data_IF_478882630468
#
_entry.id   IF_478882630468
#
_cell.length_a   1.000
_cell.length_b   1.000
_cell.length_c   1.000
_cell.angle_alpha   90.00
_cell.angle_beta   90.00
_cell.angle_gamma   90.00
#
_symmetry.space_group_name_H-M   'P 1'
#
loop_
_entity.id
_entity.type
_entity.pdbx_description
1 polymer ?
#
# COMPACT_ATOMS: atom_id res chain seq x y z
N UNK A 1 -9.03 16.03 -5.48
CA UNK A 1 -8.11 15.98 -6.51
C UNK A 1 -7.62 14.42 -7.15
N UNK A 2 -7.41 14.78 -8.60
CA UNK A 2 -7.48 13.56 -9.53
C UNK A 2 -6.33 12.34 -8.89
N UNK A 3 -6.76 11.23 -8.78
CA UNK A 3 -5.45 10.00 -8.89
C UNK A 3 -4.69 9.95 -10.40
N UNK A 4 -5.93 9.48 -11.28
CA UNK A 4 -5.26 9.78 -12.44
C UNK A 4 -5.80 10.43 -13.49
N UNK A 5 -5.76 10.96 -15.06
CA UNK A 5 -6.53 11.53 -15.87
C UNK A 5 -7.63 10.24 -16.42
N UNK A 6 -7.08 9.59 -16.57
CA UNK A 6 -8.00 8.40 -17.20
C UNK A 6 -8.13 7.27 -16.08
N UNK A 7 -9.49 6.39 -16.33
CA UNK A 7 -9.99 5.19 -15.55
C UNK A 7 -10.42 4.21 -16.40
N UNK A 8 -10.19 2.99 -16.54
CA UNK A 8 -9.52 2.23 -15.35
C UNK A 8 -7.59 2.68 -15.67
N UNK A 9 -7.02 2.70 -14.32
CA UNK A 9 -5.54 2.61 -15.00
C UNK A 9 -4.71 1.88 -14.12
N UNK A 10 -3.27 0.92 -15.07
CA UNK A 10 -3.25 -0.02 -14.64
C UNK A 10 -1.70 0.32 -13.80
N UNK A 11 -1.84 -0.10 -12.57
CA UNK A 11 -0.42 -0.09 -11.69
C UNK A 11 0.58 -1.50 -11.81
N UNK A 12 1.62 -1.06 -11.47
CA UNK A 12 2.18 -2.11 -11.84
C UNK A 12 2.10 -3.37 -10.68
N UNK A 13 3.07 -4.58 -10.44
CA UNK A 13 3.35 -5.56 -10.20
C UNK A 13 4.03 -5.88 -9.21
N UNK A 14 4.46 -7.15 -8.54
CA UNK A 14 5.22 -7.05 -7.49
C UNK A 14 6.40 -6.84 -7.65
N UNK A 15 7.21 -5.52 -7.21
CA UNK A 15 8.81 -5.17 -7.36
C UNK A 15 9.66 -6.66 -6.57
N UNK A 16 9.82 -7.06 -5.31
CA UNK A 16 10.18 -7.87 -4.36
C UNK A 16 9.19 -8.46 -3.50
N UNK A 17 9.49 -9.79 -4.17
CA UNK A 17 8.64 -11.20 -3.04
C UNK A 17 9.49 -12.38 -3.39
N UNK A 18 9.95 -13.09 -2.23
CA UNK A 18 10.83 -13.85 -2.22
C UNK A 18 9.93 -15.58 -2.82
N UNK A 19 10.78 -16.22 -3.88
CA UNK A 19 9.62 -17.28 -4.87
C UNK A 19 8.99 -16.40 -5.67
N UNK A 20 9.80 -16.15 -6.82
CA UNK A 20 9.24 -15.68 -7.90
C UNK A 20 8.58 -14.37 -7.99
N UNK A 21 9.76 -13.43 -7.86
CA UNK A 21 9.04 -12.04 -8.48
C UNK A 21 9.77 -11.54 -9.76
N UNK A 22 9.49 -10.48 -10.51
CA UNK A 22 10.30 -10.08 -11.79
C UNK A 22 11.90 -10.22 -11.53
N UNK A 23 12.29 -10.10 -9.81
CA UNK A 23 13.50 -9.78 -9.62
C UNK A 23 13.86 -11.11 -9.56
N UNK A 24 13.72 -12.37 -9.09
CA UNK A 24 13.71 -13.63 -9.24
C UNK A 24 13.35 -14.13 -10.64
N UNK A 25 13.04 -14.10 -11.29
CA UNK A 25 12.26 -14.63 -12.51
C UNK A 25 13.18 -13.76 -13.83
N UNK A 26 13.26 -12.56 -13.76
CA UNK A 26 14.15 -11.91 -14.77
C UNK A 26 15.56 -11.52 -14.77
N UNK A 27 15.78 -11.65 -13.39
CA UNK A 27 17.24 -11.65 -12.90
C UNK A 27 17.85 -12.76 -12.26
N UNK A 28 17.13 -13.86 -12.23
CA UNK A 28 18.38 -14.85 -11.41
C UNK A 28 18.63 -14.79 -9.91
N UNK A 29 17.77 -13.72 -9.11
CA UNK A 29 18.58 -13.00 -7.56
C UNK A 29 18.06 -13.71 -6.51
N UNK A 30 18.28 -14.04 -5.49
CA UNK A 30 18.55 -14.35 -4.36
C UNK A 30 17.71 -13.39 -3.34
N UNK A 31 16.49 -13.40 -3.20
CA UNK A 31 15.60 -12.67 -2.13
C UNK A 31 15.46 -13.48 -0.83
N UNK A 32 16.39 -13.56 -0.40
CA UNK A 32 16.83 -14.31 0.95
C UNK A 32 15.94 -13.24 2.66
N UNK A 33 14.40 -13.60 2.62
CA UNK A 33 13.61 -13.39 3.89
C UNK A 33 14.43 -13.28 5.38
N UNK A 34 15.66 -13.95 5.20
CA UNK A 34 16.51 -13.54 6.43
C UNK A 34 16.86 -11.78 6.63
N UNK A 35 16.92 -11.09 5.54
CA UNK A 35 17.46 -9.67 5.84
C UNK A 35 16.11 -8.93 5.71
N UNK A 36 16.66 -7.96 7.06
CA UNK A 36 15.34 -6.80 7.48
C UNK A 36 14.86 -5.84 6.35
N UNK A 37 15.81 -5.99 5.09
CA UNK A 37 15.42 -5.35 4.16
C UNK A 37 15.09 -5.61 2.53
N UNK A 38 14.50 -6.67 3.17
CA UNK A 38 14.29 -7.43 1.82
C UNK A 38 13.57 -6.94 0.77
N UNK A 39 12.90 -5.90 0.97
CA UNK A 39 12.52 -4.71 -0.04
C UNK A 39 13.35 -3.54 -0.55
N UNK A 40 14.30 -3.43 0.00
CA UNK A 40 15.03 -2.34 0.18
C UNK A 40 16.68 -2.76 -0.11
N UNK A 41 16.83 -3.95 0.12
CA UNK A 41 18.55 -4.48 -0.15
C UNK A 41 19.00 -4.08 -1.46
N UNK A 42 18.23 -4.16 -2.62
CA UNK A 42 18.02 -4.59 -3.51
C UNK A 42 18.71 -2.70 -4.48
N UNK A 43 17.74 -2.05 -3.47
CA UNK A 43 18.20 -0.47 -3.93
C UNK A 43 20.03 -0.30 -3.76
N UNK A 44 20.70 -1.03 -3.00
CA UNK A 44 21.60 -1.03 -2.56
C UNK A 44 22.64 -1.80 -3.25
N UNK A 45 22.12 -2.92 -3.13
CA UNK A 45 22.78 -4.13 -4.38
C UNK A 45 22.87 -4.38 -5.85
N UNK A 46 21.90 -4.00 -6.24
CA UNK A 46 21.69 -4.15 -7.56
C UNK A 46 20.45 -2.79 -7.84
N UNK A 47 21.12 -1.54 -8.30
CA UNK A 47 20.39 -0.69 -8.65
C UNK A 47 19.61 -0.58 -9.83
N UNK A 48 20.49 -1.15 -10.81
CA UNK A 48 20.17 -1.29 -11.82
C UNK A 48 18.99 -1.87 -12.36
N UNK A 49 19.06 -2.64 -11.41
CA UNK A 49 17.82 -3.89 -11.85
C UNK A 49 16.39 -3.83 -11.37
N UNK A 50 16.64 -2.04 -10.36
CA UNK A 50 15.26 -1.75 -9.52
C UNK A 50 14.39 -0.94 -10.89
N UNK A 51 15.65 0.28 -11.90
CA UNK A 51 15.35 0.47 -13.59
C UNK A 51 15.20 -0.34 -14.47
N UNK A 52 15.34 -1.27 -14.77
CA UNK A 52 14.95 -2.27 -15.17
C UNK A 52 13.52 -3.17 -15.29
N UNK A 53 13.82 -3.30 -13.92
CA UNK A 53 11.97 -3.77 -13.79
C UNK A 53 11.09 -2.77 -13.49
N UNK A 54 11.26 -1.34 -13.43
CA UNK A 54 10.09 -0.23 -13.46
C UNK A 54 9.87 -0.58 -14.95
N UNK A 55 11.10 0.14 -15.86
CA UNK A 55 10.59 -0.25 -17.06
C UNK A 55 9.88 -1.42 -17.91
N UNK A 56 9.85 -2.60 -17.42
CA UNK A 56 9.58 -4.25 -17.53
C UNK A 56 7.75 -3.37 -17.71
N UNK A 57 7.52 -3.15 -16.39
CA UNK A 57 6.15 -2.74 -15.81
C UNK A 57 5.70 -1.57 -16.87
N UNK A 58 6.18 -0.90 -16.84
CA UNK A 58 5.92 0.61 -18.48
C UNK A 58 5.63 -0.05 -19.38
N UNK A 59 6.21 -0.51 -20.15
CA UNK A 59 6.42 -1.94 -21.53
C UNK A 59 5.43 -2.44 -21.49
N UNK A 60 4.69 -3.05 -20.12
CA UNK A 60 4.23 -3.90 -20.15
C UNK A 60 2.43 -3.41 -20.20
N UNK A 61 2.25 -1.81 -19.74
CA UNK A 61 0.83 -1.17 -20.03
C UNK A 61 1.28 -0.60 -18.53
N UNK A 62 1.80 -1.08 -17.53
CA UNK A 62 1.83 -0.19 -16.08
C UNK A 62 1.59 1.42 -16.64
N UNK A 63 0.89 3.02 -16.10
CA UNK A 63 0.95 4.00 -15.65
C UNK A 63 0.97 4.55 -14.12
N UNK A 64 1.02 3.71 -13.82
CA UNK A 64 1.90 4.27 -12.18
C UNK A 64 2.44 2.72 -11.37
N UNK A 65 3.82 3.67 -11.31
CA UNK A 65 4.69 2.34 -10.64
C UNK A 65 4.70 2.45 -9.33
N UNK A 66 5.00 1.60 -8.14
CA UNK A 66 5.70 1.96 -6.91
C UNK A 66 7.16 2.24 -7.08
N UNK A 67 7.38 2.57 -5.66
CA UNK A 67 8.45 2.89 -5.54
C UNK A 67 9.55 1.48 -4.36
N UNK A 68 10.64 1.52 -4.62
CA UNK A 68 10.96 0.33 -3.73
C UNK A 68 10.89 0.91 -2.40
N UNK A 69 10.28 1.34 -1.09
CA UNK A 69 10.10 2.05 -0.18
C UNK A 69 9.06 1.27 0.65
N UNK A 70 8.39 -0.28 0.12
CA UNK A 70 7.47 -0.67 0.80
C UNK A 70 7.87 -0.72 2.97
N UNK A 71 8.98 -1.51 3.03
CA UNK A 71 9.85 -1.39 4.66
C UNK A 71 10.26 -0.89 5.03
N UNK A 72 11.07 0.10 3.89
CA UNK A 72 11.88 1.76 4.33
C UNK A 72 11.45 2.05 5.23
N UNK A 73 12.38 2.53 6.95
CA UNK A 73 12.42 3.29 7.91
C UNK A 73 13.87 3.20 8.44
N UNK A 74 14.11 4.25 9.27
CA UNK A 74 15.42 4.31 9.84
C UNK A 74 15.59 2.76 10.81
N UNK A 75 14.50 2.67 11.81
CA UNK A 75 14.22 1.21 12.49
C UNK A 75 14.73 0.15 11.30
N UNK A 76 14.46 -0.41 10.28
CA UNK A 76 14.91 -1.21 9.97
C UNK A 76 15.84 -1.22 9.05
N UNK A 77 16.61 -0.42 8.88
CA UNK A 77 17.96 0.00 8.40
C UNK A 77 19.08 -0.10 9.55
N UNK A 78 18.18 0.29 10.89
CA UNK A 78 19.12 0.01 11.74
C UNK A 78 19.40 -1.75 12.26
N UNK A 79 18.04 -2.11 12.34
CA UNK A 79 18.39 -3.70 11.97
C UNK A 79 18.98 -4.22 11.47
N UNK A 80 19.19 -4.09 9.80
CA UNK A 80 20.14 -4.53 9.43
C UNK A 80 22.04 -3.79 9.16
N UNK A 81 21.90 -2.95 9.92
CA UNK A 81 23.32 -2.60 10.77
C UNK A 81 23.38 -1.27 9.68
N UNK A 82 22.68 -0.76 9.16
CA UNK A 82 22.94 0.92 8.66
C UNK A 82 23.02 2.28 9.29
N UNK A 83 23.15 3.32 9.15
CA UNK A 83 22.92 4.17 10.10
C UNK A 83 21.66 5.21 9.60
N UNK A 84 21.12 5.52 10.39
CA UNK A 84 19.88 6.79 10.03
C UNK A 84 19.81 7.37 8.39
N UNK A 85 21.51 7.94 8.52
CA UNK A 85 21.67 8.30 7.27
C UNK A 85 21.90 7.62 5.67
N UNK A 86 22.43 6.75 5.76
CA UNK A 86 22.53 5.20 5.18
C UNK A 86 20.85 4.95 4.77
N UNK A 87 19.88 5.11 5.81
CA UNK A 87 18.44 4.75 5.49
C UNK A 87 18.15 5.98 4.62
N UNK A 88 18.35 7.05 5.72
CA UNK A 88 17.75 8.03 4.20
C UNK A 88 18.03 8.59 2.71
N UNK A 89 19.25 8.19 2.77
CA UNK A 89 20.10 7.95 1.63
C UNK A 89 19.21 7.04 0.31
N UNK A 90 19.78 6.00 0.84
CA UNK A 90 18.79 4.53 0.58
C UNK A 90 17.47 4.50 0.27
N UNK A 91 16.43 5.36 1.25
CA UNK A 91 15.00 5.88 0.52
C UNK A 91 14.78 6.45 -0.38
N UNK A 92 15.80 7.58 -0.39
CA UNK A 92 15.83 8.74 -1.49
C UNK A 92 16.42 8.32 -2.68
N UNK A 93 17.16 7.56 -2.46
CA UNK A 93 17.81 6.80 -3.62
C UNK A 93 16.46 6.06 -4.95
N UNK A 94 15.50 5.23 -4.07
CA UNK A 94 14.89 4.54 -4.67
C UNK A 94 14.08 5.85 -5.69
N UNK A 95 13.63 6.88 -5.12
CA UNK A 95 12.69 7.58 -5.87
C UNK A 95 12.98 7.95 -7.07
N UNK A 96 14.71 8.41 -6.97
CA UNK A 96 15.57 8.43 -7.98
C UNK A 96 15.39 7.69 -9.08
N UNK A 97 15.62 6.27 -9.03
CA UNK A 97 16.04 5.13 -9.54
C UNK A 97 14.52 4.96 -10.40
N UNK A 98 13.29 4.96 -9.94
CA UNK A 98 11.61 5.48 -10.44
C UNK A 98 12.00 6.27 -11.61
N UNK A 99 12.05 7.24 -10.84
CA UNK A 99 11.87 8.39 -11.85
C UNK A 99 13.40 8.80 -13.23
N UNK A 100 14.36 7.78 -13.15
CA UNK A 100 15.25 7.29 -14.18
C UNK A 100 14.61 6.69 -15.04
N UNK A 101 13.82 5.46 -14.88
CA UNK A 101 13.06 4.38 -15.73
C UNK A 101 12.00 5.22 -16.21
N UNK A 102 11.65 6.10 -15.10
CA UNK A 102 9.85 6.73 -15.90
C UNK A 102 10.98 7.38 -16.91
N UNK A 103 12.18 8.05 -16.57
CA UNK A 103 12.37 9.34 -17.89
C UNK A 103 12.91 8.37 -19.14
N UNK A 104 13.32 7.41 -18.67
CA UNK A 104 13.70 6.41 -20.26
C UNK A 104 12.49 5.98 -21.31
N UNK A 105 11.85 5.32 -19.75
CA UNK A 105 10.47 5.18 -20.50
C UNK A 105 10.03 6.26 -21.55
N UNK A 106 9.67 7.87 -20.81
CA UNK A 106 9.02 8.73 -21.28
C UNK A 106 10.14 9.12 -22.88
N UNK A 107 11.30 8.69 -23.02
CA UNK A 107 11.86 8.88 -24.07
C UNK A 107 12.05 8.41 -25.49
N UNK A 108 11.20 7.15 -25.16
CA UNK A 108 11.40 5.83 -25.78
C UNK A 108 9.41 6.32 -26.52
N UNK A 109 8.52 6.46 -25.30
CA UNK A 109 6.50 6.32 -25.69
C UNK A 109 6.54 8.03 -26.48
N UNK A 110 5.49 8.04 -26.87
CA UNK A 110 4.48 8.67 -27.27
C UNK A 110 4.39 9.56 -26.25
N UNK A 111 4.26 10.93 -26.84
CA UNK A 111 4.17 12.52 -25.87
C UNK A 111 3.22 12.48 -25.04
N UNK A 112 2.21 11.68 -25.38
CA UNK A 112 0.68 11.70 -24.37
C UNK A 112 0.98 11.22 -23.53
N UNK A 113 1.81 10.07 -23.56
CA UNK A 113 2.01 8.67 -22.26
C UNK A 113 2.40 9.59 -21.25
N UNK A 114 1.68 9.85 -19.99
CA UNK A 114 1.54 10.03 -18.49
C UNK A 114 2.21 8.68 -18.22
N UNK A 115 2.98 9.01 -16.85
CA UNK A 115 3.54 8.24 -16.12
C UNK A 115 3.45 8.49 -14.44
N UNK A 116 2.54 7.87 -13.82
CA UNK A 116 3.11 8.32 -11.91
C UNK A 116 3.91 7.39 -10.92
N UNK A 117 4.65 8.11 -10.17
CA UNK A 117 4.96 7.66 -9.36
C UNK A 117 4.50 7.65 -8.30
N UNK A 118 4.26 6.43 -7.64
CA UNK A 118 3.54 6.33 -5.90
C UNK A 118 4.46 5.94 -5.00
N UNK A 119 4.76 6.68 -3.96
CA UNK A 119 5.86 6.61 -2.93
C UNK A 119 5.03 4.95 -2.13
N UNK A 120 5.70 4.08 -2.15
CA UNK A 120 5.19 2.92 -1.63
C UNK A 120 5.44 2.65 0.35
N UNK A 121 4.75 2.55 0.90
CA UNK A 121 4.83 2.93 2.45
C UNK A 121 4.01 1.82 2.65
N UNK A 122 4.82 0.30 3.64
CA UNK A 122 3.86 -0.68 3.81
C UNK A 122 3.76 -0.40 5.52
N UNK A 123 2.74 -1.18 5.94
CA UNK A 123 2.23 -1.06 7.16
C UNK A 123 3.33 -1.17 8.22
N UNK A 124 3.23 -0.88 10.04
CA UNK A 124 4.40 -1.06 10.76
C UNK A 124 4.74 -2.79 10.88
N UNK A 125 3.77 -3.66 10.68
CA UNK A 125 3.96 -4.92 10.79
C UNK A 125 5.18 -5.08 9.92
N UNK A 126 5.26 -4.52 8.58
CA UNK A 126 6.94 -5.24 7.43
C UNK A 126 7.77 -5.01 8.15
N UNK A 127 8.22 -3.96 9.46
CA UNK A 127 9.10 -3.41 10.07
C UNK A 127 9.50 -4.26 11.06
N UNK A 128 8.48 -5.40 11.53
CA UNK A 128 8.89 -6.35 12.38
C UNK A 128 9.93 -7.50 12.27
N UNK A 129 10.34 -7.97 12.97
CA UNK A 129 11.06 -9.41 12.60
C UNK A 129 10.39 -10.29 14.03
N UNK A 130 9.58 -11.90 13.37
CA UNK A 130 9.21 -11.68 12.32
C UNK A 130 8.09 -11.13 11.41
N UNK A 131 8.11 -10.11 10.37
CA UNK A 131 6.74 -9.59 9.68
C UNK A 131 5.66 -10.62 9.99
N UNK A 132 4.62 -8.68 10.60
CA UNK A 132 3.22 -9.10 10.77
C UNK A 132 2.20 -8.48 10.07
N UNK A 133 2.64 -8.28 9.00
CA UNK A 133 1.81 -7.05 7.85
C UNK A 133 0.47 -7.70 7.80
N UNK A 134 0.42 -9.27 7.97
CA UNK A 134 -0.72 -10.22 7.44
C UNK A 134 -1.75 -10.02 8.55
N UNK A 135 -0.96 -10.72 10.05
CA UNK A 135 -1.23 -11.14 11.59
C UNK A 135 -1.94 -9.85 12.47
N UNK A 136 -1.14 -8.64 12.44
CA UNK A 136 -1.50 -7.48 12.90
C UNK A 136 -0.84 -7.62 13.91
N UNK A 137 -0.18 -8.03 14.83
CA UNK A 137 0.20 -8.78 16.40
C UNK A 137 1.70 -7.51 16.37
N UNK A 138 1.00 -6.07 16.85
CA UNK A 138 2.30 -5.08 17.02
C UNK A 138 2.40 -5.64 19.07
N UNK A 139 3.87 -5.18 19.00
CA UNK A 139 4.34 -5.26 20.37
C UNK A 139 3.93 -3.52 20.91
N UNK A 140 3.60 -3.76 22.44
CA UNK A 140 3.48 -1.94 22.92
C UNK A 140 4.65 -1.28 22.51
N UNK A 141 4.20 -0.13 22.28
CA UNK A 141 3.37 0.69 22.24
C UNK A 141 2.11 0.77 21.02
N UNK A 142 3.05 -0.07 19.80
CA UNK A 142 1.68 -0.12 18.48
C UNK A 142 0.62 -0.69 18.80
N UNK A 143 0.66 -1.76 19.61
CA UNK A 143 -0.22 -2.70 19.31
C UNK A 143 -0.15 -3.07 21.50
N UNK A 144 -1.05 -4.50 21.61
CA UNK A 144 -1.30 -4.96 22.41
C UNK A 144 -0.33 -5.97 23.01
N UNK A 145 -0.06 -6.99 22.32
CA UNK A 145 1.04 -7.81 22.39
C UNK A 145 1.89 -7.98 20.94
N UNK A 146 3.16 -8.16 20.89
CA UNK A 146 3.86 -8.59 19.48
C UNK A 146 4.13 -9.71 19.42
N UNK A 147 4.35 -10.48 18.44
CA UNK A 147 3.91 -12.15 18.16
C UNK A 147 5.45 -12.87 19.00
N UNK A 148 4.26 -14.27 19.05
CA UNK A 148 5.10 -14.90 20.37
C UNK A 148 4.82 -16.46 20.40
N UNK A 149 5.40 -17.71 19.92
CA UNK A 149 4.77 -18.76 20.13
C UNK A 149 4.68 -19.31 21.28
N UNK A 150 4.88 -18.30 22.42
CA UNK A 150 4.51 -19.15 23.41
C UNK A 150 3.30 -18.30 24.82
N UNK A 151 3.05 -17.17 24.10
CA UNK A 151 1.76 -16.72 24.71
C UNK A 151 0.69 -16.47 23.63
N UNK A 152 -0.81 -16.12 24.12
CA UNK A 152 -2.28 -16.32 23.24
C UNK A 152 -1.99 -15.18 22.85
N UNK A 153 -1.99 -15.18 21.12
CA UNK A 153 -1.95 -14.15 20.30
C UNK A 153 -3.37 -13.14 20.55
N UNK A 154 -3.19 -11.95 20.55
CA UNK A 154 -4.11 -11.14 20.21
C UNK A 154 -3.95 -9.68 19.50
N UNK A 155 -4.86 -9.09 18.49
CA UNK A 155 -4.54 -7.80 17.94
C UNK A 155 -5.67 -6.75 17.94
N UNK A 156 -6.38 -6.67 19.37
CA UNK A 156 -7.25 -5.74 19.84
C UNK A 156 -7.02 -5.70 21.30
N UNK A 157 -7.32 -4.40 21.90
CA UNK A 157 -7.36 -3.93 22.83
C UNK A 157 -9.07 -4.05 23.30
N UNK A 158 -9.14 -4.24 24.93
CA UNK A 158 -10.44 -4.84 25.48
C UNK A 158 -10.80 -3.44 25.99
N UNK A 159 -12.50 -3.31 25.85
CA UNK A 159 -13.20 -2.05 25.39
C UNK A 159 -12.69 -1.15 26.81
N UNK A 160 -11.54 -1.28 28.11
CA UNK A 160 -11.46 -0.65 29.09
C UNK A 160 -10.45 0.13 29.09
N UNK A 161 -9.34 -0.64 28.02
CA UNK A 161 -7.81 0.18 27.31
C UNK A 161 -7.85 1.10 26.40
N UNK A 162 -9.16 2.14 26.15
CA UNK A 162 -9.00 3.00 25.31
C UNK A 162 -7.65 3.84 25.35
N UNK A 163 -7.41 4.29 26.81
CA UNK A 163 -6.03 4.64 26.71
C UNK A 163 -4.91 4.43 25.62
N UNK A 164 -4.52 2.79 25.59
CA UNK A 164 -3.63 2.15 25.55
C UNK A 164 -4.07 2.19 23.85
N UNK A 165 -5.37 2.31 23.88
CA UNK A 165 -5.68 2.16 21.76
C UNK A 165 -4.90 3.67 21.26
N UNK A 166 -5.42 4.70 22.51
CA UNK A 166 -5.06 6.30 21.38
C UNK A 166 -3.50 5.96 21.53
N UNK A 167 -3.07 5.99 22.85
CA UNK A 167 -1.43 5.63 22.48
C UNK A 167 -0.87 4.44 21.33
N UNK A 168 -1.22 3.69 20.26
CA UNK A 168 -0.56 3.13 20.15
C UNK A 168 -1.09 3.66 18.66
N UNK A 169 -2.27 4.55 18.71
CA UNK A 169 -2.52 5.14 17.44
C UNK A 169 -1.60 6.64 17.10
N UNK A 170 -1.36 6.49 18.38
CA UNK A 170 0.01 8.19 18.08
C UNK A 170 1.72 7.37 17.94
N UNK A 171 1.41 6.25 18.04
CA UNK A 171 3.05 5.83 18.14
C UNK A 171 2.93 5.35 16.39
N UNK A 172 2.12 4.57 16.04
CA UNK A 172 1.72 4.53 14.92
C UNK A 172 1.95 5.32 13.95
N UNK A 173 1.02 6.70 14.45
CA UNK A 173 1.32 7.70 13.56
C UNK A 173 2.54 8.68 13.58
N UNK A 174 3.12 8.64 14.25
CA UNK A 174 4.98 9.00 14.53
C UNK A 174 5.62 8.04 13.61
N UNK A 175 5.29 7.05 13.43
CA UNK A 175 5.91 6.01 12.71
C UNK A 175 5.69 6.45 11.23
N UNK A 176 4.94 6.77 10.77
CA UNK A 176 4.19 7.17 9.28
C UNK A 176 4.65 8.37 9.18
N UNK A 177 4.98 9.03 9.97
CA UNK A 177 5.54 10.40 9.64
C UNK A 177 6.79 10.29 9.50
N UNK A 178 7.25 9.86 10.36
CA UNK A 178 8.94 9.88 10.20
C UNK A 178 9.06 9.72 8.89
N UNK A 179 8.87 8.58 8.28
CA UNK A 179 8.70 8.17 6.81
C UNK A 179 8.44 9.05 5.84
N UNK A 180 7.40 9.95 6.19
CA UNK A 180 6.58 10.77 5.04
C UNK A 180 7.65 12.24 5.29
N UNK A 181 8.49 12.28 6.63
CA UNK A 181 9.42 13.47 6.47
C UNK A 181 10.71 13.59 5.95
N UNK A 182 11.21 12.24 5.92
CA UNK A 182 12.45 11.66 4.80
C UNK A 182 12.30 12.25 3.36
N UNK A 183 10.89 11.97 3.10
CA UNK A 183 10.45 12.71 1.80
C UNK A 183 9.87 13.76 1.49
N UNK A 184 9.48 14.56 2.52
CA UNK A 184 9.04 15.82 2.11
C UNK A 184 10.00 17.27 2.45
N UNK A 185 11.46 16.78 3.33
CA UNK A 185 11.76 17.47 3.62
C UNK A 185 13.06 17.48 2.41
N UNK A 186 12.84 16.78 1.50
CA UNK A 186 13.26 16.65 -0.07
C UNK A 186 13.21 17.06 -1.14
N UNK A 187 13.39 18.92 -1.76
CA UNK A 187 12.04 18.89 -2.52
C UNK A 187 12.29 18.45 -4.05
N UNK A 188 13.41 17.56 -4.31
CA UNK A 188 13.92 17.40 -5.87
C UNK A 188 12.65 15.60 -5.44
N UNK A 189 13.16 14.75 -4.64
CA UNK A 189 12.03 13.68 -4.06
C UNK A 189 10.68 14.00 -4.27
N UNK A 190 10.33 14.97 -3.45
CA UNK A 190 9.15 14.94 -3.55
C UNK A 190 8.40 15.76 -4.37
N UNK A 191 8.88 16.37 -5.00
CA UNK A 191 8.55 17.07 -6.97
C UNK A 191 8.69 15.51 -8.13
N UNK A 192 8.98 14.64 -7.71
CA UNK A 192 9.28 13.54 -7.99
C UNK A 192 8.00 12.94 -7.99
N UNK A 193 7.65 12.51 -6.73
CA UNK A 193 6.54 11.48 -6.50
C UNK A 193 5.45 12.48 -7.08
N UNK A 194 4.18 11.55 -7.59
CA UNK A 194 2.80 11.82 -7.84
C UNK A 194 2.12 11.58 -7.21
N UNK A 195 1.91 10.38 -6.40
CA UNK A 195 1.08 9.79 -5.48
C UNK A 195 2.05 9.32 -3.81
N UNK A 196 0.85 9.16 -2.99
CA UNK A 196 1.61 8.44 -1.51
C UNK A 196 0.82 7.17 -2.02
N UNK A 197 1.46 5.72 -1.69
CA UNK A 197 0.40 4.83 -1.57
C UNK A 197 0.92 4.07 -0.39
N UNK A 198 -0.32 4.20 0.51
CA UNK A 198 -0.11 3.67 2.11
C UNK A 198 -0.70 1.85 1.72
N UNK A 199 -0.05 0.81 1.98
CA UNK A 199 -0.36 -0.41 1.35
C UNK A 199 -0.27 -1.36 2.11
N UNK A 200 -1.09 -2.79 2.02
CA UNK A 200 -1.09 -3.64 2.93
C UNK A 200 -1.67 -3.31 4.08
N UNK A 201 -2.03 -2.44 4.69
CA UNK A 201 -2.93 -2.17 6.00
C UNK A 201 -3.44 -3.17 6.79
N UNK A 202 -3.53 -4.00 7.40
CA UNK A 202 -4.08 -4.95 8.24
C UNK A 202 -5.23 -4.16 9.15
N UNK A 203 -4.96 -3.00 10.38
CA UNK A 203 -5.57 -2.89 10.92
C UNK A 203 -6.00 -1.95 11.01
N UNK A 204 -7.70 -1.53 11.51
CA UNK A 204 -8.25 -0.12 11.35
C UNK A 204 -7.52 0.71 12.37
N UNK A 205 -6.76 0.23 13.63
CA UNK A 205 -5.99 1.64 14.23
C UNK A 205 -4.94 2.08 13.65
N UNK A 206 -4.36 1.40 12.85
CA UNK A 206 -3.53 2.19 11.50
C UNK A 206 -3.75 2.71 10.45
N UNK A 207 -4.82 2.22 9.77
CA UNK A 207 -5.70 3.11 8.78
C UNK A 207 -5.83 4.87 9.87
N UNK A 208 -6.32 4.82 11.58
CA UNK A 208 -6.19 5.93 11.70
C UNK A 208 -5.17 7.09 11.86
N UNK A 209 -3.92 5.99 12.47
CA UNK A 209 -2.76 6.34 12.46
C UNK A 209 -1.98 6.96 11.31
N UNK A 210 -2.46 6.42 10.16
CA UNK A 210 -1.89 7.42 8.93
C UNK A 210 -2.71 8.86 8.58
N UNK A 211 -4.09 8.25 8.78
CA UNK A 211 -4.73 9.89 8.93
C UNK A 211 -4.32 10.87 9.76
N UNK A 212 -3.71 10.44 10.80
CA UNK A 212 -3.28 11.50 11.52
C UNK A 212 -1.59 11.91 10.97
N UNK A 213 -1.42 10.99 10.64
CA UNK A 213 0.13 11.35 10.05
C UNK A 213 0.04 12.12 8.91
N UNK A 214 -0.32 12.18 8.09
CA UNK A 214 -1.07 12.81 6.95
C UNK A 214 -1.61 14.24 7.38
N UNK A 215 -1.79 14.38 8.50
CA UNK A 215 -2.13 15.49 8.72
C UNK A 215 -1.44 16.06 9.58
N UNK A 216 -0.33 15.52 10.49
CA UNK A 216 0.95 16.17 10.98
C UNK A 216 1.75 16.45 10.19
N UNK A 217 2.49 15.92 9.03
CA UNK A 217 3.02 16.18 7.83
C UNK A 217 2.79 17.44 7.95
N UNK A 218 1.29 17.62 6.99
CA UNK A 218 1.18 18.86 6.88
C UNK A 218 1.43 19.96 7.94
N UNK A 219 1.22 20.22 9.22
CA UNK A 219 1.42 21.11 10.21
C UNK A 219 2.96 21.07 10.42
N UNK A 220 4.06 19.71 10.86
CA UNK A 220 4.97 19.95 10.35
C UNK A 220 5.80 20.78 9.54
N UNK A 221 4.83 20.32 8.34
CA UNK A 221 6.07 20.79 6.87
C UNK A 221 5.33 23.01 7.17
N UNK A 222 4.59 23.45 7.28
CA UNK A 222 4.41 24.66 7.60
C UNK A 222 4.68 25.23 8.63
N UNK A 223 4.80 24.38 10.02
CA UNK A 223 5.89 24.37 11.20
C UNK A 223 7.00 25.09 10.90
N UNK A 224 7.77 24.36 9.74
CA UNK A 224 8.99 24.32 9.02
C UNK A 224 9.34 25.49 8.03
N UNK A 225 7.94 26.42 8.17
CA UNK A 225 8.11 27.59 6.80
C UNK A 225 8.03 26.58 5.48
N UNK A 226 8.00 25.58 4.91
CA UNK A 226 7.24 24.46 3.95
C UNK A 226 5.80 24.89 3.39
N UNK A 227 5.37 25.31 2.33
CA UNK A 227 4.05 25.44 1.94
C UNK A 227 4.38 24.14 0.66
N UNK A 228 3.95 22.80 1.42
CA UNK A 228 4.28 21.22 0.83
C UNK A 228 2.61 20.97 0.04
N UNK A 229 3.01 21.14 -1.62
CA UNK A 229 2.23 20.45 -2.17
C UNK A 229 1.56 19.65 -2.25
N UNK A 230 0.41 19.23 -2.13
CA UNK A 230 -0.49 18.19 -1.91
C UNK A 230 -0.38 17.27 -2.60
N UNK A 231 -0.11 16.29 -2.30
CA UNK A 231 0.30 14.98 -3.19
C UNK A 231 -1.90 13.74 -2.35
N UNK A 232 -1.99 13.68 -3.95
CA UNK A 232 -2.94 12.23 -3.82
C UNK A 232 -2.55 11.17 -3.58
N UNK A 233 -3.30 10.70 -2.39
CA UNK A 233 -2.96 9.07 -1.82
C UNK A 233 -3.69 8.02 -1.79
N UNK A 234 -3.81 6.89 -1.45
CA UNK A 234 -4.54 5.62 -1.10
C UNK A 234 -3.98 4.98 0.66
N UNK A 235 -5.28 4.34 0.91
CA UNK A 235 -5.33 3.32 1.92
C UNK A 235 -5.45 1.63 1.39
N UNK A 236 -4.69 1.50 1.09
CA UNK A 236 -4.97 -0.44 0.80
C UNK A 236 -4.95 -1.06 2.39
N UNK A 237 -6.32 -2.12 2.29
CA UNK A 237 -6.35 -3.12 3.31
C UNK A 237 -5.87 -4.74 2.65
N UNK A 238 -5.18 -5.29 3.50
CA UNK A 238 -5.14 -6.69 3.37
C UNK A 238 -5.96 -7.20 4.10
N UNK A 239 -6.85 -8.68 3.77
CA UNK A 239 -7.54 -9.47 3.95
C UNK A 239 -7.14 -10.80 4.02
N UNK A 240 -6.26 -11.18 5.04
CA UNK A 240 -6.26 -12.61 4.39
C UNK A 240 -7.28 -13.50 4.71
N UNK A 241 -7.66 -14.75 4.37
CA UNK A 241 -8.93 -15.45 3.76
C UNK A 241 -10.08 -14.43 4.15
N UNK A 242 -10.07 -13.26 3.35
CA UNK A 242 -11.42 -12.68 3.01
C UNK A 242 -12.01 -12.09 4.87
N UNK A 243 -10.53 -11.72 5.76
CA UNK A 243 -10.99 -11.31 7.12
C UNK A 243 -10.16 -10.31 7.57
N UNK A 244 -10.67 -9.07 7.94
CA UNK A 244 -9.71 -8.17 8.55
C UNK A 244 -8.73 -8.43 9.91
N UNK A 245 -7.55 -8.49 10.12
CA UNK A 245 -6.67 -9.36 11.23
C UNK A 245 -7.25 -8.72 12.32
N UNK A 246 -7.89 -7.43 12.29
CA UNK A 246 -8.03 -7.00 14.16
C UNK A 246 -9.44 -7.66 14.29
N UNK A 247 -9.34 -7.90 15.61
CA UNK A 247 -10.91 -8.41 16.51
C UNK A 247 -11.53 -7.08 16.80
N UNK A 248 -12.48 -6.75 17.45
CA UNK A 248 -13.28 -5.89 18.38
C UNK A 248 -12.68 -5.89 20.12
N UNK A 249 -12.34 -7.39 20.17
CA UNK A 249 -11.66 -7.28 21.42
C UNK A 249 -10.84 -9.05 21.38
N UNK A 250 -10.34 -9.07 22.62
CA UNK A 250 -9.33 -10.35 22.31
C UNK A 250 -10.06 -11.59 22.33
N UNK A 251 -10.33 -12.86 21.23
CA UNK A 251 -11.18 -13.37 20.85
C UNK A 251 -12.58 -13.51 20.04
N UNK A 252 -12.61 -11.64 20.17
CA UNK A 252 -14.11 -11.61 19.59
C UNK A 252 -13.77 -11.92 18.37
N UNK A 253 -14.97 -11.45 17.19
CA UNK A 253 -15.25 -11.35 16.01
C UNK A 253 -14.61 -10.12 15.42
N UNK A 254 -13.75 -10.58 13.98
CA UNK A 254 -12.64 -9.51 13.20
C UNK A 254 -13.88 -8.50 13.07
N UNK A 255 -13.44 -7.13 12.80
CA UNK A 255 -13.69 -6.24 12.34
C UNK A 255 -14.10 -6.28 10.91
N UNK A 256 -15.05 -5.53 10.28
CA UNK A 256 -15.19 -5.57 8.64
C UNK A 256 -14.67 -4.98 7.95
N UNK A 257 -15.33 -5.24 6.68
CA UNK A 257 -14.31 -3.83 5.67
C UNK A 257 -15.19 -2.26 5.40
N UNK A 258 -16.64 -2.71 6.31
CA UNK A 258 -16.87 -1.52 6.45
C UNK A 258 -16.40 -0.44 7.48
N UNK A 259 -15.69 -1.17 8.76
CA UNK A 259 -15.10 -0.32 9.59
C UNK A 259 -14.06 -0.20 9.36
N UNK A 260 -13.27 -0.62 8.29
CA UNK A 260 -12.16 -0.18 7.32
C UNK A 260 -12.36 1.28 6.40
N UNK A 261 -13.56 0.90 6.03
CA UNK A 261 -13.94 1.93 4.71
C UNK A 261 -14.50 3.40 5.69
N UNK A 262 -14.90 3.23 6.89
CA UNK A 262 -15.27 4.27 7.77
C UNK A 262 -14.29 4.97 8.52
N UNK A 263 -13.17 4.08 8.92
CA UNK A 263 -11.83 4.35 9.52
C UNK A 263 -11.32 5.48 8.43
N UNK A 264 -11.09 5.22 6.84
CA UNK A 264 -10.58 5.66 6.22
C UNK A 264 -11.04 7.00 5.70
N UNK A 265 -12.26 7.02 5.57
CA UNK A 265 -13.46 7.96 4.70
C UNK A 265 -13.91 9.33 5.59
N UNK A 266 -14.06 8.54 7.30
CA UNK A 266 -15.20 9.36 8.51
C UNK A 266 -14.36 9.37 9.43
N UNK A 267 -13.89 8.66 9.87
CA UNK A 267 -13.05 8.78 11.27
C UNK A 267 -12.38 10.05 11.73
N UNK A 268 -12.22 10.59 12.56
CA UNK A 268 -11.68 11.96 12.67
C UNK A 268 -10.58 12.25 14.34
N UNK A 269 -9.21 12.39 14.06
CA UNK A 269 -8.88 12.67 15.49
C UNK A 269 -9.54 13.95 16.67
N UNK A 270 -9.58 13.38 17.10
CA UNK A 270 -11.11 14.42 18.41
C UNK A 270 -9.60 15.79 18.62
N UNK A 271 -10.56 16.68 18.89
CA UNK A 271 -10.27 18.26 18.98
C UNK A 271 -9.34 17.88 20.12
N UNK A 272 -9.19 17.48 21.01
CA UNK A 272 -7.97 17.58 21.72
C UNK A 272 -7.17 16.79 21.65
N UNK A 273 -7.02 16.11 20.57
CA UNK A 273 -5.72 15.39 20.58
C UNK A 273 -4.59 16.15 19.43
N UNK A 274 -4.98 17.70 18.76
CA UNK A 274 -4.01 18.53 18.01
C UNK A 274 -4.28 19.97 17.88
N UNK A 275 -5.56 20.46 18.50
CA UNK A 275 -6.15 21.74 18.55
C UNK A 275 -5.39 22.54 16.88
N UNK A 276 -5.99 21.44 15.93
CA UNK A 276 -6.39 22.07 14.62
C UNK A 276 -6.93 22.41 14.28
N UNK A 277 -6.86 23.67 13.14
CA UNK A 277 -7.47 24.26 12.73
C UNK A 277 -7.48 24.32 10.94
N UNK A 278 -7.82 22.87 10.50
CA UNK A 278 -8.10 22.40 9.18
C UNK A 278 -8.81 21.67 8.88
N UNK A 279 -9.19 21.81 7.36
CA UNK A 279 -9.91 20.47 6.80
C UNK A 279 -8.96 18.97 6.82
N UNK A 280 -9.34 18.25 7.54
CA UNK A 280 -8.76 16.86 7.58
C UNK A 280 -8.38 16.08 6.27
N UNK A 281 -6.86 15.91 5.87
CA UNK A 281 -6.83 14.98 4.61
C UNK A 281 -7.52 13.56 4.47
N UNK A 282 -8.15 13.29 3.62
CA UNK A 282 -8.96 12.11 3.29
C UNK A 282 -8.21 11.44 2.13
N UNK A 283 -8.01 10.46 2.48
CA UNK A 283 -7.46 9.68 1.25
C UNK A 283 -8.18 9.99 -0.48
N UNK A 284 -7.63 9.94 -1.06
CA UNK A 284 -8.06 10.12 -2.73
C UNK A 284 -8.79 8.97 -3.00
N UNK A 285 -7.85 7.74 -2.65
CA UNK A 285 -8.25 6.23 -2.90
C UNK A 285 -8.44 5.36 -1.75
N UNK A 286 -9.15 4.69 -1.98
CA UNK A 286 -9.11 3.87 -1.24
C UNK A 286 -9.03 1.56 -1.38
N UNK A 287 -8.56 0.92 -0.85
CA UNK A 287 -8.84 -0.90 -1.88
C UNK A 287 -8.66 -1.92 -1.20
N UNK A 288 -7.52 -2.82 -1.73
CA UNK A 288 -7.30 -3.95 -1.25
C UNK A 288 -6.19 -4.53 -2.11
N UNK A 289 -5.26 -4.61 -1.71
CA UNK A 289 -4.11 -5.15 -2.14
C UNK A 289 -3.81 -6.85 -1.17
N UNK A 290 -2.66 -7.54 -2.05
CA UNK A 290 -2.00 -8.55 -1.18
C UNK A 290 -2.82 -9.92 -0.88
N UNK A 291 -4.11 -9.66 -1.14
CA UNK A 291 -4.75 -10.98 -0.80
C UNK A 291 -5.36 -11.30 -2.32
N UNK A 292 -6.08 -12.86 -2.25
CA UNK A 292 -6.34 -13.76 -2.99
C UNK A 292 -7.45 -13.34 -3.95
N UNK A 293 -6.64 -13.42 -5.08
CA UNK A 293 -7.54 -12.95 -6.59
C UNK A 293 -9.05 -13.58 -6.13
N UNK A 294 -9.56 -14.88 -5.90
CA UNK A 294 -11.14 -15.39 -5.23
C UNK A 294 -11.86 -14.22 -4.55
N UNK A 295 -10.98 -13.40 -3.70
CA UNK A 295 -11.81 -13.19 -2.82
C UNK A 295 -12.08 -11.49 -2.91
N UNK A 296 -11.33 -10.79 -4.14
CA UNK A 296 -11.05 -9.59 -4.87
C UNK A 296 -13.00 -9.45 -5.25
N UNK A 297 -13.14 -10.02 -5.58
CA UNK A 297 -14.68 -9.50 -6.42
C UNK A 297 -15.93 -9.59 -5.38
N UNK A 298 -15.42 -10.32 -4.18
CA UNK A 298 -16.46 -9.96 -2.82
C UNK A 298 -16.17 -9.37 -2.20
N UNK A 299 -14.64 -8.94 -2.25
CA UNK A 299 -14.21 -7.58 -0.78
C UNK A 299 -14.40 -6.46 -1.80
N UNK A 300 -14.56 -6.33 -3.32
CA UNK A 300 -14.62 -4.92 -3.96
C UNK A 300 -16.49 -4.53 -3.79
N UNK A 301 -16.98 -5.30 -3.88
CA UNK A 301 -18.70 -5.33 -3.45
C UNK A 301 -18.73 -5.26 -2.03
N UNK A 302 -18.14 -5.94 -0.89
CA UNK A 302 -18.35 -4.76 0.48
C UNK A 302 -17.70 -3.31 0.37
N UNK A 303 -16.59 -3.21 -0.37
CA UNK A 303 -16.52 -1.49 -0.20
C UNK A 303 -17.40 -0.97 -0.72
N UNK A 304 -17.47 -1.46 -2.26
CA UNK A 304 -18.84 0.00 -2.44
C UNK A 304 -19.81 -0.11 -2.11
N UNK A 305 -20.35 -1.77 -1.07
CA UNK A 305 -21.81 -1.21 -0.51
C UNK A 305 -21.48 -0.17 1.13
N UNK A 306 -20.54 -0.12 1.54
CA UNK A 306 -19.93 0.55 2.33
C UNK A 306 -19.47 2.02 1.82
N UNK A 307 -19.05 2.03 0.43
CA UNK A 307 -18.79 3.81 -0.01
C UNK A 307 -20.46 4.42 0.14
N UNK A 308 -21.40 3.56 -0.54
CA UNK A 308 -22.50 3.92 -0.93
C UNK A 308 -23.04 4.23 0.29
N UNK A 309 -23.13 3.67 1.55
CA UNK A 309 -23.79 4.25 2.52
C UNK A 309 -23.27 5.73 3.09
N UNK A 310 -21.88 5.96 2.72
CA UNK A 310 -21.47 7.44 2.54
C UNK A 310 -22.03 8.38 2.36
N UNK A 311 -22.74 8.22 1.10
CA UNK A 311 -23.00 9.18 0.06
C UNK A 311 -23.44 10.36 0.48
N UNK A 312 -22.73 11.61 1.02
CA UNK A 312 -23.67 12.85 1.46
C UNK A 312 -23.06 13.67 0.22
N UNK A 313 -23.85 14.77 -0.15
CA UNK A 313 -23.67 15.60 -1.58
C UNK A 313 -22.61 16.24 -1.46
N UNK A 314 -21.77 16.53 -0.70
CA UNK A 314 -20.56 17.30 -0.55
C UNK A 314 -19.58 16.68 -0.54
N UNK A 315 -19.28 15.31 -0.76
CA UNK A 315 -18.39 14.07 -0.54
C UNK A 315 -18.15 13.76 -1.91
N UNK A 316 -16.83 14.32 -1.96
CA UNK A 316 -15.96 13.99 -3.55
C UNK A 316 -15.94 11.97 -3.38
N UNK A 317 -16.01 11.14 -4.52
CA UNK A 317 -15.95 9.92 -4.43
C UNK A 317 -15.06 9.67 -4.62
N UNK A 318 -14.19 8.74 -3.79
CA UNK A 318 -13.37 8.39 -3.56
C UNK A 318 -12.70 7.42 -5.21
N UNK A 319 -11.60 6.81 -5.66
CA UNK A 319 -10.93 5.67 -6.33
C UNK A 319 -11.02 4.97 -5.27
N UNK A 320 -11.28 3.84 -6.36
CA UNK A 320 -11.21 1.88 -5.53
C UNK A 320 -9.87 1.78 -6.95
N UNK A 321 -9.07 1.47 -5.53
CA UNK A 321 -7.58 0.81 -6.15
C UNK A 321 -7.11 -1.36 -5.51
N UNK A 322 -7.24 -1.96 -6.61
CA UNK A 322 -7.31 -3.36 -6.38
C UNK A 322 -6.21 -3.65 -7.21
N UNK A 323 -5.51 -4.34 -6.15
CA UNK A 323 -3.68 -5.09 -7.02
C UNK A 323 -4.11 -6.56 -5.96
N UNK A 324 -4.04 -7.52 -6.66
CA UNK A 324 -4.23 -8.71 -5.80
C UNK A 324 -2.91 -9.87 -6.02
N UNK A 325 -2.54 -10.40 -5.29
CA UNK A 325 -1.86 -11.17 -5.83
C UNK A 325 -2.07 -12.38 -7.03
N UNK A 326 -0.87 -12.71 -7.66
CA UNK A 326 -1.18 -13.48 -8.78
C UNK A 326 -1.34 -14.71 -9.53
N UNK A 327 -1.75 -14.78 -8.03
CA UNK A 327 -3.18 -16.12 -7.78
C UNK A 327 -2.47 -17.41 -7.60
N UNK A 328 -0.89 -17.60 -7.15
CA UNK A 328 -0.84 -18.53 -6.19
C UNK A 328 -1.02 -18.60 -4.73
N UNK A 329 -1.09 -19.51 -4.20
CA UNK A 329 -1.27 -19.56 -2.25
C UNK A 329 -0.06 -19.17 -1.69
N UNK A 330 -0.38 -18.16 -0.79
CA UNK A 330 0.57 -18.18 -0.08
C UNK A 330 -0.08 -18.71 1.38
N UNK A 331 0.79 -20.19 2.02
CA UNK A 331 0.18 -20.93 3.00
C UNK A 331 1.35 -19.81 4.36
N UNK A 332 0.37 -19.18 5.03
CA UNK A 332 0.02 -18.45 6.61
C UNK A 332 1.34 -19.33 7.83
N UNK A 333 0.66 -20.26 7.48
CA UNK A 333 1.79 -21.75 8.66
C UNK A 333 3.05 -22.19 7.98
N UNK A 334 3.47 -22.10 6.96
CA UNK A 334 4.74 -22.62 6.71
C UNK A 334 5.50 -21.19 5.79
N UNK A 335 4.70 -19.73 5.73
CA UNK A 335 5.06 -18.23 5.08
C UNK A 335 5.97 -19.17 3.82
N UNK A 336 5.24 -19.42 2.56
CA UNK A 336 5.95 -19.99 1.42
C UNK A 336 4.63 -19.84 0.41
N UNK A 337 5.13 -19.73 -0.62
CA UNK A 337 3.78 -19.62 -1.62
C UNK A 337 4.09 -21.34 -2.10
N UNK A 338 2.63 -21.73 -2.67
CA UNK A 338 2.50 -22.74 -3.24
C UNK A 338 1.85 -22.25 -4.70
N UNK A 339 2.77 -23.28 -6.10
CA UNK A 339 2.17 -22.67 -6.78
C UNK A 339 0.71 -23.43 -6.88
N UNK A 340 -0.06 -21.96 -8.18
CA UNK A 340 -1.28 -22.07 -8.53
C UNK A 340 -1.04 -23.23 -10.05
N UNK A 341 -2.42 -23.63 -10.06
CA UNK A 341 -2.25 -24.57 -11.50
C UNK A 341 -2.43 -23.47 -12.55
N UNK A 342 -1.90 -23.41 -13.48
CA UNK A 342 -1.61 -22.48 -14.79
C UNK A 342 -3.05 -21.94 -15.40
N UNK A 343 -4.43 -22.58 -14.83
CA UNK A 343 -5.58 -22.17 -15.25
C UNK A 343 -5.70 -20.53 -14.27
N UNK A 344 -5.20 -20.80 -12.92
CA UNK A 344 -5.58 -19.36 -12.28
C UNK A 344 -4.99 -18.47 -12.52
N UNK A 345 -3.87 -18.45 -13.07
CA UNK A 345 -2.95 -17.70 -13.82
C UNK A 345 -3.60 -16.77 -15.29
N UNK A 346 -4.33 -17.68 -15.83
CA UNK A 346 -4.43 -17.35 -17.16
C UNK A 346 -5.60 -16.64 -16.35
N UNK A 347 -6.95 -16.59 -15.68
CA UNK A 347 -8.10 -15.99 -16.01
C UNK A 347 -7.77 -14.47 -14.73
N UNK A 348 -6.50 -14.72 -14.29
CA UNK A 348 -6.31 -13.62 -13.46
C UNK A 348 -6.99 -11.99 -14.05
N UNK A 349 -6.10 -11.78 -14.90
CA UNK A 349 -6.77 -10.33 -15.71
C UNK A 349 -8.22 -10.61 -16.13
N UNK A 350 -8.67 -11.33 -16.76
CA UNK A 350 -10.20 -11.30 -17.03
C UNK A 350 -11.23 -10.97 -15.88
N UNK A 351 -10.68 -12.16 -14.26
CA UNK A 351 -11.38 -11.67 -12.91
C UNK A 351 -11.58 -10.02 -12.70
N UNK A 352 -10.32 -10.06 -12.81
CA UNK A 352 -10.19 -8.33 -12.33
C UNK A 352 -11.06 -7.86 -13.40
N UNK A 353 -11.19 -7.43 -14.39
CA UNK A 353 -11.95 -6.76 -15.58
C UNK A 353 -12.97 -7.16 -15.16
N UNK A 354 -13.82 -8.33 -14.85
CA UNK A 354 -15.06 -8.65 -14.34
C UNK A 354 -15.38 -7.97 -13.34
N UNK A 355 -14.49 -7.78 -11.93
CA UNK A 355 -14.92 -7.31 -10.72
C UNK A 355 -14.96 -5.84 -11.39
N UNK A 356 -13.89 -5.26 -12.07
CA UNK A 356 -13.80 -3.45 -12.66
C UNK A 356 -15.38 -3.28 -13.07
N UNK A 357 -15.56 -4.03 -14.10
CA UNK A 357 -17.14 -3.72 -14.93
C UNK A 357 -18.24 -3.65 -13.88
N UNK A 358 -18.80 -4.57 -12.88
CA UNK A 358 -19.33 -4.64 -12.09
C UNK A 358 -19.40 -3.59 -10.72
N UNK A 359 -17.93 -3.55 -10.59
CA UNK A 359 -18.02 -2.64 -9.18
C UNK A 359 -18.04 -0.74 -9.69
N UNK A 360 -17.16 -0.26 -10.73
CA UNK A 360 -17.00 0.48 -10.98
C UNK A 360 -18.21 0.90 -12.56
N UNK A 361 -18.24 0.16 -13.34
CA UNK A 361 -18.79 1.07 -14.55
C UNK A 361 -20.61 0.88 -14.52
N UNK A 362 -21.05 -0.61 -13.50
CA UNK A 362 -22.65 -1.00 -13.19
C UNK A 362 -22.76 -0.06 -12.08
N UNK A 363 -21.93 0.45 -11.21
CA UNK A 363 -21.93 1.46 -9.99
C UNK A 363 -21.67 2.93 -10.39
N UNK A 364 -22.34 3.93 -10.75
CA UNK A 364 -21.88 5.27 -11.53
C UNK A 364 -22.01 5.91 -10.45
N UNK A 365 -20.84 6.14 -9.78
CA UNK A 365 -21.05 7.77 -8.39
C UNK A 365 -20.39 6.95 -7.42
N UNK A 366 -20.31 5.52 -7.29
CA UNK A 366 -19.68 4.91 -6.18
C UNK A 366 -17.98 5.35 -5.76
N UNK A 367 -17.35 5.20 -7.43
CA UNK A 367 -16.26 5.34 -7.21
C UNK A 367 -15.60 6.54 -8.55
N UNK A 368 -14.64 7.40 -7.95
CA UNK A 368 -14.38 8.47 -9.05
C UNK A 368 -13.77 7.74 -10.42
N UNK A 369 -12.94 6.67 -10.22
CA UNK A 369 -11.94 5.97 -11.20
C UNK A 369 -11.17 4.60 -10.28
N UNK A 370 -11.01 3.73 -11.04
CA UNK A 370 -10.08 2.56 -10.49
C UNK A 370 -8.60 2.45 -10.94
N UNK A 371 -8.11 1.79 -9.86
CA UNK A 371 -6.92 1.84 -10.25
C UNK A 371 -6.54 0.58 -9.91
N UNK A 372 -5.73 -0.02 -10.51
CA UNK A 372 -6.08 -1.67 -11.38
C UNK A 372 -4.33 -2.26 -11.13
N UNK A 373 -3.58 -3.51 -10.72
CA UNK A 373 -2.55 -3.44 -11.02
C UNK A 373 -2.04 -5.30 -10.06
N UNK A 374 -1.00 -5.39 -9.69
CA UNK A 374 -0.92 -6.72 -8.95
C UNK A 374 -0.14 -6.59 -7.74
N UNK A 375 -0.01 -7.63 -6.98
CA UNK A 375 0.78 -7.75 -5.54
C UNK A 375 1.92 -8.91 -5.72
N UNK A 376 2.36 -9.45 -5.18
CA UNK A 376 3.07 -10.58 -5.04
C UNK A 376 2.94 -12.03 -5.74
N UNK A 377 4.09 -12.20 -6.62
CA UNK A 377 3.79 -13.28 -8.03
C UNK A 377 2.56 -12.64 -9.13
N UNK A 378 3.29 -10.98 -9.38
CA UNK A 378 2.61 -10.40 -10.91
C UNK A 378 3.93 -10.28 -11.22
N UNK A 379 4.04 -10.56 -12.59
CA UNK A 379 5.08 -9.98 -13.23
C UNK A 379 4.52 -9.59 -14.23
N UNK A 380 5.19 -8.31 -15.12
CA UNK A 380 5.23 -7.69 -16.60
C UNK A 380 4.09 -8.39 -17.33
N UNK A 381 4.68 -10.04 -17.52
CA UNK A 381 3.51 -10.65 -18.41
C UNK A 381 1.99 -10.54 -18.27
N UNK A 382 1.81 -10.50 -16.67
CA UNK A 382 0.24 -10.54 -16.17
C UNK A 382 0.00 -9.06 -16.16
N UNK A 383 0.72 -8.15 -15.74
CA UNK A 383 -0.30 -6.98 -16.35
C UNK A 383 -0.23 -6.30 -17.86
N UNK A 384 0.90 -6.74 -18.48
CA UNK A 384 0.57 -6.88 -20.31
C UNK A 384 -1.23 -7.51 -20.52
N UNK A 385 -0.92 -8.87 -19.88
CA UNK A 385 -2.29 -8.99 -19.61
C UNK A 385 -3.81 -8.60 -19.37
N UNK A 386 -3.77 -7.77 -18.25
CA UNK A 386 -4.62 -7.16 -17.79
C UNK A 386 -4.81 -5.51 -18.33
N UNK A 387 -3.58 -4.96 -19.26
CA UNK A 387 -3.82 -3.70 -19.87
C UNK A 387 -4.60 -4.61 -20.94
N UNK A 388 -3.82 -5.13 -21.87
CA UNK A 388 -5.15 -6.03 -23.01
C UNK A 388 -6.38 -6.09 -22.70
N UNK A 389 -6.99 -6.82 -21.80
CA UNK A 389 -8.40 -6.98 -21.48
C UNK A 389 -8.67 -5.92 -21.32
N UNK A 390 -8.19 -5.00 -20.47
CA UNK A 390 -8.65 -3.74 -20.44
C UNK A 390 -9.20 -2.29 -21.75
N UNK A 391 -8.55 -2.42 -22.61
CA UNK A 391 -8.25 -1.56 -23.85
C UNK A 391 -9.11 -2.15 -24.75
N UNK A 392 -9.48 -3.68 -24.90
CA UNK A 392 -10.34 -4.55 -25.56
C UNK A 392 -11.82 -4.26 -25.41
N UNK A 393 -11.86 -3.14 -24.63
CA UNK A 393 -13.66 -2.79 -24.42
C UNK A 393 -13.48 -1.47 -24.97
#
# INVERSE_FOLDING_TARGET
>A
MLLYPTSPVVLDGGLASYHGTTLEELFGMDISLKSPLWSAQQILDHPETIVETHLAFMRAGARIILTSTYQGSEETFRKAGYSDFEATNTMLKAIHLANDARTSFLNESDPDVAVKIALSLGPFGASLSPAQEFDGFYPPPYGPIGFSDMKPMYNAFDEDDVEAEQESIHALAQFHLDRLLIFARDPEAWSIIDIIAFETVPLVREVKAIRMAMLSLKETMAAEGVDLAPKPWWITFVLPNGKCPQTQFAGGPHLTVQDLVFAALLWKPSEQTLGLLGAEPTPTGIGINCTSPELISGLAREMSAAVEQLHAPTREAPWLVLYPNGGDIYDLITRSWVLASDDKRHTWALDLKKTIDVEFWDRPGVWAGVVVGGCCRTGPGLIRQLHDELKAS
#
